data_IF_050962145827
#
_entry.id   IF_050962145827
#
_cell.length_a   1.000
_cell.length_b   1.000
_cell.length_c   1.000
_cell.angle_alpha   90.00
_cell.angle_beta   90.00
_cell.angle_gamma   90.00
#
_symmetry.space_group_name_H-M   'P 1'
#
loop_
_entity.id
_entity.type
_entity.pdbx_description
1 polymer ?
#
# COMPACT_ATOMS: atom_id res chain seq x y z
N UNK A 1 -3.55 8.83 -14.55
CA UNK A 1 -2.72 8.30 -13.27
C UNK A 1 -3.45 6.96 -13.36
N UNK A 2 -4.28 7.29 -13.13
CA UNK A 2 -5.60 6.27 -12.89
C UNK A 2 -5.41 4.63 -13.58
N UNK A 3 -5.06 4.95 -14.29
CA UNK A 3 -4.90 4.06 -15.36
C UNK A 3 -3.49 3.47 -15.34
N UNK A 4 -2.51 3.96 -14.80
CA UNK A 4 -1.20 3.55 -14.65
C UNK A 4 -1.39 2.15 -13.42
N UNK A 5 -1.82 2.70 -12.06
CA UNK A 5 -2.27 2.07 -11.06
C UNK A 5 -3.25 0.90 -11.23
N UNK A 6 -4.29 1.09 -11.88
CA UNK A 6 -5.34 0.04 -12.30
C UNK A 6 -4.38 -1.17 -13.50
N UNK A 7 -3.36 -0.41 -14.67
CA UNK A 7 -2.79 -1.38 -15.13
C UNK A 7 -1.81 -2.24 -14.43
N UNK A 8 -0.95 -1.54 -13.42
CA UNK A 8 -0.19 -2.36 -12.49
C UNK A 8 -0.62 -3.11 -11.84
N UNK A 9 -1.66 -2.89 -10.88
CA UNK A 9 -2.55 -4.08 -9.99
C UNK A 9 -3.03 -4.80 -11.04
N UNK A 10 -3.23 -5.15 -12.51
CA UNK A 10 -4.05 -5.84 -13.00
C UNK A 10 -2.52 -6.56 -13.95
N UNK A 11 -1.51 -6.41 -14.07
CA UNK A 11 -0.28 -6.70 -13.95
C UNK A 11 0.44 -7.60 -12.91
N UNK A 12 0.34 -7.12 -11.61
CA UNK A 12 0.81 -7.72 -10.33
C UNK A 12 -0.03 -8.64 -9.82
N UNK A 13 -1.01 -8.92 -10.50
CA UNK A 13 -2.19 -9.93 -9.64
C UNK A 13 -2.07 -11.33 -10.87
N UNK A 14 -2.00 -11.32 -12.45
CA UNK A 14 -1.47 -12.55 -12.82
C UNK A 14 0.30 -12.93 -12.59
N UNK A 15 1.13 -11.76 -12.56
CA UNK A 15 2.65 -12.21 -11.71
C UNK A 15 2.37 -12.55 -10.20
N UNK A 16 1.67 -12.65 -9.37
CA UNK A 16 1.88 -13.02 -8.34
C UNK A 16 0.65 -14.54 -8.27
N UNK A 17 -0.29 -14.95 -8.71
CA UNK A 17 -0.77 -16.25 -9.05
C UNK A 17 0.40 -17.31 -10.22
N UNK A 18 1.22 -16.49 -11.10
CA UNK A 18 1.89 -17.63 -11.98
C UNK A 18 3.51 -17.35 -11.19
N UNK A 19 4.14 -16.77 -10.56
CA UNK A 19 5.07 -16.57 -10.35
C UNK A 19 5.15 -16.83 -8.61
N UNK A 20 4.67 -15.83 -8.08
CA UNK A 20 4.88 -16.30 -6.51
C UNK A 20 4.24 -16.74 -5.83
N UNK A 21 3.07 -17.74 -6.36
CA UNK A 21 2.34 -18.68 -5.57
C UNK A 21 3.12 -20.00 -6.01
N UNK A 22 3.86 -19.95 -7.09
CA UNK A 22 4.44 -21.25 -6.68
C UNK A 22 5.66 -21.39 -6.64
N UNK A 23 6.51 -20.37 -6.21
CA UNK A 23 7.83 -20.18 -5.60
C UNK A 23 7.59 -19.98 -4.12
N UNK A 24 6.20 -19.77 -3.32
CA UNK A 24 5.90 -19.58 -2.39
C UNK A 24 5.78 -20.94 -1.48
N UNK A 25 4.80 -21.62 -2.45
CA UNK A 25 4.42 -23.54 -2.22
C UNK A 25 6.00 -24.10 -2.29
N UNK A 26 6.96 -23.63 -2.91
CA UNK A 26 7.91 -24.07 -3.24
C UNK A 26 9.92 -24.39 -1.97
N UNK A 27 8.77 -22.68 -1.27
CA UNK A 27 9.73 -22.30 -0.28
C UNK A 27 9.48 -22.42 1.25
N UNK A 28 7.90 -22.05 1.02
CA UNK A 28 7.53 -22.58 2.40
C UNK A 28 6.42 -23.68 2.87
N UNK A 29 6.75 -24.66 2.12
CA UNK A 29 5.98 -25.79 1.83
C UNK A 29 4.63 -26.30 2.29
N UNK A 30 4.15 -24.97 2.21
CA UNK A 30 2.77 -24.45 2.74
C UNK A 30 1.67 -24.42 1.69
N UNK A 31 0.95 -25.53 1.57
CA UNK A 31 -0.63 -25.88 0.38
C UNK A 31 -0.80 -24.32 -0.44
N UNK A 32 -0.97 -23.63 0.26
CA UNK A 32 -1.78 -22.28 0.27
C UNK A 32 -0.85 -20.97 0.65
N UNK A 33 0.24 -21.35 -0.20
CA UNK A 33 1.02 -20.09 -0.44
C UNK A 33 1.54 -19.23 0.58
N UNK A 34 1.94 -17.92 0.33
CA UNK A 34 2.11 -16.60 1.30
C UNK A 34 1.18 -16.40 1.87
N UNK A 35 1.16 -16.44 3.34
CA UNK A 35 -0.07 -15.87 4.62
C UNK A 35 -0.70 -15.15 4.43
N UNK A 36 -1.51 -14.41 4.55
CA UNK A 36 -2.26 -13.25 4.20
C UNK A 36 -1.80 -12.32 5.18
N UNK A 37 -0.60 -12.43 6.28
CA UNK A 37 -0.14 -11.27 6.82
C UNK A 37 0.59 -10.93 6.41
N UNK A 38 2.04 -12.02 5.32
CA UNK A 38 2.88 -11.40 4.83
C UNK A 38 2.36 -10.97 3.69
N UNK A 39 1.36 -11.22 3.12
CA UNK A 39 0.63 -10.04 2.04
C UNK A 39 0.74 -8.73 2.11
N UNK A 40 0.46 -8.74 3.36
CA UNK A 40 -0.40 -7.56 3.83
C UNK A 40 1.00 -6.52 3.92
N UNK A 41 1.96 -7.47 5.10
CA UNK A 41 3.27 -6.69 5.32
C UNK A 41 4.15 -6.27 3.99
N UNK A 42 4.19 -7.34 3.42
CA UNK A 42 4.73 -6.51 1.45
C UNK A 42 4.26 -5.07 0.84
N UNK A 43 2.72 -5.47 0.73
CA UNK A 43 2.42 -4.35 0.74
C UNK A 43 2.26 -3.07 1.35
N UNK A 44 2.71 -2.89 2.36
CA UNK A 44 3.31 -2.16 3.53
C UNK A 44 4.53 -1.73 3.18
N UNK A 45 5.83 -2.54 3.28
CA UNK A 45 7.10 -2.42 2.85
C UNK A 45 7.00 -1.76 1.03
N UNK A 46 6.45 -2.04 0.47
CA UNK A 46 6.13 -1.59 -1.05
C UNK A 46 5.72 -0.44 -0.82
N UNK A 47 4.68 0.37 -0.09
CA UNK A 47 3.79 1.74 0.15
C UNK A 47 5.00 2.45 0.87
N UNK A 48 6.23 2.10 1.54
CA UNK A 48 7.52 3.11 2.01
C UNK A 48 7.97 2.90 0.91
N UNK A 49 8.71 1.92 -0.20
CA UNK A 49 9.52 2.08 -0.92
C UNK A 49 8.55 3.09 -2.19
N UNK A 50 7.63 2.98 -2.41
CA UNK A 50 7.08 4.48 -2.90
C UNK A 50 6.99 6.07 -2.77
N UNK A 51 7.29 5.75 -1.52
CA UNK A 51 6.96 6.95 -1.01
C UNK A 51 8.37 7.59 -0.84
N UNK A 52 9.23 6.70 -0.49
CA UNK A 52 10.56 6.92 -0.63
C UNK A 52 11.28 7.44 -2.08
N UNK A 53 10.59 6.41 -3.56
CA UNK A 53 10.66 6.66 -4.59
C UNK A 53 10.33 7.96 -5.40
N UNK A 54 9.06 8.37 -4.39
CA UNK A 54 8.16 9.69 -4.62
C UNK A 54 8.98 10.73 -4.54
N UNK A 55 9.91 10.91 -3.32
CA UNK A 55 10.39 11.83 -2.82
C UNK A 55 11.73 12.00 -3.41
N UNK A 56 12.25 10.62 -3.99
CA UNK A 56 13.69 11.31 -4.98
C UNK A 56 13.32 11.90 -6.14
N UNK A 57 12.21 11.76 -6.72
CA UNK A 57 11.53 12.04 -8.30
C UNK A 57 11.27 13.12 -7.94
N UNK A 58 10.51 13.59 -6.61
CA UNK A 58 10.46 15.18 -6.37
C UNK A 58 11.61 16.29 -6.54
N UNK A 59 12.52 15.63 -5.04
CA UNK A 59 13.99 16.27 -5.59
C UNK A 59 14.80 16.31 -6.55
N UNK A 60 14.81 15.19 -7.59
CA UNK A 60 15.15 15.13 -8.63
C UNK A 60 14.66 16.83 -9.85
N UNK A 61 13.26 16.45 -9.69
CA UNK A 61 12.34 17.50 -10.71
C UNK A 61 12.62 19.23 -10.27
N UNK A 62 12.81 19.31 -8.29
CA UNK A 62 12.29 20.11 -8.27
C UNK A 62 14.44 20.50 -8.12
N UNK A 63 15.05 20.52 -8.25
CA UNK A 63 16.43 20.55 -8.81
C UNK A 63 16.69 21.11 -9.89
N UNK A 64 16.10 20.19 -10.84
CA UNK A 64 16.15 20.86 -12.09
C UNK A 64 15.44 22.04 -12.13
N UNK A 65 14.34 22.40 -11.79
CA UNK A 65 13.37 23.64 -12.14
C UNK A 65 14.36 25.36 -11.47
N UNK A 66 14.72 24.76 -10.40
CA UNK A 66 15.49 25.52 -9.57
C UNK A 66 17.08 25.87 -10.64
N UNK A 67 17.74 24.93 -11.24
CA UNK A 67 18.88 25.29 -11.91
C UNK A 67 18.46 26.04 -13.12
N UNK A 68 17.32 26.25 -14.02
CA UNK A 68 17.03 26.62 -15.05
C UNK A 68 15.70 27.69 -14.91
N UNK A 69 15.73 28.27 -13.06
CA UNK A 69 15.50 29.55 -13.37
C UNK A 69 13.67 29.40 -12.95
N UNK A 70 12.94 28.71 -13.52
CA UNK A 70 11.69 27.85 -13.37
C UNK A 70 10.83 28.31 -12.05
N UNK A 71 11.64 29.08 -11.21
CA UNK A 71 10.83 29.24 -10.24
C UNK A 71 9.41 29.66 -10.13
N UNK A 72 9.47 30.67 -11.11
CA UNK A 72 8.43 31.76 -10.93
C UNK A 72 7.58 31.45 -11.91
N UNK A 73 7.57 30.49 -13.03
CA UNK A 73 6.64 30.26 -14.14
C UNK A 73 6.28 29.05 -13.98
N UNK A 74 4.95 28.98 -13.32
CA UNK A 74 3.82 27.53 -13.09
C UNK A 74 3.91 26.71 -14.07
N UNK A 75 3.84 27.54 -15.08
CA UNK A 75 3.49 26.80 -16.54
C UNK A 75 4.66 26.59 -17.97
N UNK A 76 5.39 26.58 -16.95
CA UNK A 76 7.70 26.36 -17.54
C UNK A 76 7.25 24.68 -18.17
N UNK A 77 6.89 24.47 -19.51
CA UNK A 77 7.08 22.90 -19.41
C UNK A 77 8.77 21.90 -19.03
N UNK A 78 8.48 21.53 -18.22
CA UNK A 78 9.52 20.86 -16.95
C UNK A 78 9.55 19.74 -18.55
N UNK A 79 11.07 19.58 -19.10
CA UNK A 79 11.69 18.65 -19.92
C UNK A 79 11.84 17.39 -19.48
N UNK A 80 10.99 17.15 -18.08
CA UNK A 80 11.32 15.75 -17.68
C UNK A 80 9.70 14.69 -18.01
N UNK A 81 10.66 13.58 -18.64
CA UNK A 81 9.46 12.83 -19.07
C UNK A 81 8.78 12.00 -18.11
N UNK A 82 7.66 11.33 -18.68
CA UNK A 82 6.69 11.14 -17.44
C UNK A 82 7.17 10.10 -17.08
N UNK A 83 7.85 9.25 -17.62
CA UNK A 83 8.49 8.02 -17.56
C UNK A 83 8.88 7.68 -15.98
N UNK A 84 9.35 9.11 -15.36
CA UNK A 84 10.17 9.11 -14.33
C UNK A 84 8.82 8.89 -12.93
N UNK A 85 8.32 8.92 -13.22
CA UNK A 85 7.03 8.44 -12.31
C UNK A 85 6.33 6.95 -12.55
N UNK A 86 6.86 6.57 -13.00
CA UNK A 86 6.52 4.96 -13.54
C UNK A 86 6.83 4.01 -11.76
N UNK A 87 8.56 4.35 -11.54
CA UNK A 87 8.67 3.40 -10.46
C UNK A 87 7.58 3.56 -9.22
N UNK A 88 7.65 4.91 -8.75
CA UNK A 88 6.60 5.31 -7.88
C UNK A 88 5.09 4.56 -8.19
N UNK A 89 4.39 4.27 -8.96
CA UNK A 89 3.46 4.08 -9.82
C UNK A 89 3.50 2.26 -9.39
N UNK A 90 4.49 2.02 -9.82
CA UNK A 90 4.35 0.38 -9.93
C UNK A 90 4.62 0.40 -8.40
N UNK A 91 5.32 0.89 -7.37
CA UNK A 91 5.43 0.54 -6.49
C UNK A 91 4.40 0.48 -5.17
N UNK A 92 3.00 1.72 -5.84
CA UNK A 92 1.56 1.74 -4.88
C UNK A 92 0.89 0.39 -5.92
N UNK A 93 0.57 0.57 -7.28
CA UNK A 93 -0.15 -0.42 -7.47
C UNK A 93 0.07 -1.60 -7.55
N UNK A 94 1.53 -2.21 -7.66
CA UNK A 94 1.93 -3.58 -6.49
C UNK A 94 1.69 -3.85 -5.09
N UNK A 95 2.09 -2.57 -4.33
CA UNK A 95 1.58 -2.73 -3.09
C UNK A 95 0.53 -2.71 -2.62
N UNK A 96 -0.62 -2.09 -3.45
CA UNK A 96 -2.15 -2.02 -3.03
C UNK A 96 -2.65 -3.50 -3.48
N UNK A 97 -2.26 -3.90 -4.61
CA UNK A 97 -2.53 -5.35 -5.12
C UNK A 97 -2.79 -6.61 -3.72
N UNK A 98 -1.20 -6.27 -3.56
CA UNK A 98 -0.78 -7.49 -2.37
C UNK A 98 -1.68 -7.12 -1.26
N UNK A 99 -1.90 -6.11 -0.44
CA UNK A 99 -2.37 -5.28 0.58
C UNK A 99 -3.62 -5.93 0.29
N UNK A 100 -5.07 -5.62 -0.41
CA UNK A 100 -6.45 -5.65 -0.98
C UNK A 100 -6.28 -7.29 -0.76
N UNK A 101 -5.31 -8.18 -1.28
CA UNK A 101 -5.46 -9.88 -1.31
C UNK A 101 -5.31 -10.18 -0.12
N UNK A 102 -4.05 -9.59 0.57
CA UNK A 102 -4.08 -10.21 1.89
C UNK A 102 -5.25 -10.01 2.33
N UNK A 103 -5.44 -8.44 2.82
CA UNK A 103 -6.98 -8.10 3.82
C UNK A 103 -7.77 -8.72 3.49
N UNK A 104 -8.71 -9.45 2.38
CA UNK A 104 -9.42 -9.39 1.83
C UNK A 104 -9.83 -11.21 2.43
N UNK A 105 -8.15 -11.68 2.39
CA UNK A 105 -8.18 -13.20 2.60
C UNK A 105 -8.24 -13.25 4.40
N UNK A 106 -7.16 -12.81 4.45
CA UNK A 106 -7.52 -12.50 6.16
C UNK A 106 -8.35 -12.23 6.96
N UNK A 107 -9.65 -11.09 6.69
CA UNK A 107 -10.80 -10.52 7.48
C UNK A 107 -11.76 -11.92 7.02
N UNK A 108 -11.78 -13.21 5.41
CA UNK A 108 -12.96 -12.96 5.32
C UNK A 108 -12.44 -14.66 5.95
N UNK A 109 -11.22 -15.15 6.13
CA UNK A 109 -10.93 -16.28 6.53
C UNK A 109 -10.69 -16.22 8.63
N UNK A 110 -11.19 -15.52 8.97
CA UNK A 110 -10.63 -14.91 10.36
C UNK A 110 -12.45 -14.84 10.79
N UNK A 111 -13.19 -14.31 9.89
CA UNK A 111 -14.50 -13.81 10.81
C UNK A 111 -15.15 -15.14 11.00
N UNK A 112 -16.09 -15.12 12.03
CA UNK A 112 -17.37 -16.39 11.86
C UNK A 112 -17.74 -16.58 10.66
N UNK A 113 -18.20 -18.06 10.78
CA UNK A 113 -19.69 -18.43 9.78
C UNK A 113 -20.49 -17.24 9.85
N UNK A 114 -21.26 -16.67 8.74
CA UNK A 114 -22.02 -15.69 8.80
C UNK A 114 -22.06 -14.26 8.68
N UNK A 115 -21.27 -13.35 9.64
CA UNK A 115 -20.39 -12.27 9.16
C UNK A 115 -19.86 -11.95 8.37
N UNK A 116 -19.97 -12.49 6.84
CA UNK A 116 -18.96 -11.84 5.76
C UNK A 116 -19.16 -10.49 5.21
N UNK A 117 -20.48 -9.93 5.71
CA UNK A 117 -20.80 -8.31 5.76
C UNK A 117 -20.09 -7.17 7.01
N UNK A 118 -19.90 -7.99 7.74
CA UNK A 118 -18.80 -7.47 9.14
C UNK A 118 -17.72 -6.96 8.68
N UNK A 119 -16.98 -8.23 7.72
CA UNK A 119 -15.61 -8.23 6.90
C UNK A 119 -15.66 -7.05 6.10
N UNK A 120 -16.64 -6.81 4.88
CA UNK A 120 -16.16 -6.05 4.02
C UNK A 120 -17.19 -4.48 5.08
N UNK A 121 -17.38 -4.59 5.36
CA UNK A 121 -17.74 -3.16 6.49
C UNK A 121 -16.18 -2.85 6.67
N UNK A 122 -15.45 -3.28 7.72
CA UNK A 122 -14.22 -3.44 8.02
C UNK A 122 -13.19 -2.93 7.47
N UNK A 123 -12.99 -3.69 6.53
CA UNK A 123 -12.08 -3.06 4.78
C UNK A 123 -12.61 -2.41 4.39
N UNK A 124 -13.97 -1.74 4.09
CA UNK A 124 -14.21 -0.44 3.60
C UNK A 124 -14.18 0.74 4.87
N UNK A 125 -14.33 0.29 6.02
CA UNK A 125 -13.88 1.07 6.94
C UNK A 125 -12.29 2.28 7.16
N UNK A 126 -11.78 0.77 6.43
CA UNK A 126 -9.90 1.19 6.46
C UNK A 126 -9.65 1.98 5.96
N UNK A 127 -10.10 1.64 4.23
CA UNK A 127 -10.09 2.19 3.08
C UNK A 127 -10.44 4.47 3.67
N UNK A 128 -11.38 4.32 4.33
CA UNK A 128 -12.54 5.54 4.49
C UNK A 128 -11.70 6.49 5.80
N UNK A 129 -11.12 5.24 6.44
CA UNK A 129 -10.10 6.38 7.80
C UNK A 129 -8.76 6.60 7.25
N UNK A 130 -8.38 5.56 5.90
CA UNK A 130 -7.07 6.22 5.31
C UNK A 130 -7.21 7.64 4.26
N UNK A 131 -8.41 7.67 4.06
CA UNK A 131 -8.99 9.39 3.11
C UNK A 131 -8.98 10.28 4.24
N UNK A 132 -9.56 9.87 5.07
CA UNK A 132 -10.12 11.25 6.10
C UNK A 132 -8.38 11.45 6.58
N UNK A 133 -7.27 10.34 7.66
CA UNK A 133 -6.32 10.84 8.04
C UNK A 133 -5.25 11.41 6.78
N UNK A 134 -5.51 11.06 5.40
CA UNK A 134 -4.95 11.68 4.25
C UNK A 134 -5.15 13.13 4.46
N UNK A 135 -6.28 13.53 4.58
CA UNK A 135 -7.19 15.16 4.46
C UNK A 135 -6.55 16.22 5.85
N UNK A 136 -6.57 15.08 7.16
CA UNK A 136 -6.12 15.57 8.03
C UNK A 136 -4.51 15.86 7.81
N UNK A 137 -3.49 14.85 7.59
CA UNK A 137 -2.46 15.09 7.70
C UNK A 137 -2.12 16.10 6.69
N UNK A 138 -3.18 16.26 5.63
CA UNK A 138 -2.82 17.53 4.50
C UNK A 138 -3.06 18.82 5.73
N UNK A 139 -4.15 18.88 6.27
CA UNK A 139 -4.28 20.02 7.07
C UNK A 139 -3.47 20.26 7.82
N UNK A 140 -3.01 19.40 8.69
CA UNK A 140 -1.36 19.62 10.51
C UNK A 140 -0.69 20.62 9.70
N UNK A 141 0.07 19.52 8.37
CA UNK A 141 1.13 19.96 7.17
C UNK A 141 1.03 21.41 7.08
N UNK A 142 -0.02 21.95 6.25
CA UNK A 142 0.16 22.81 6.23
C UNK A 142 -0.44 24.20 7.20
N UNK A 143 -0.59 23.71 8.33
CA UNK A 143 -1.16 24.74 8.87
C UNK A 143 0.64 24.80 10.18
N UNK A 144 1.30 23.62 10.44
CA UNK A 144 2.77 23.62 10.84
C UNK A 144 3.80 24.74 9.84
N UNK A 145 3.51 24.62 8.48
CA UNK A 145 4.47 25.07 7.82
C UNK A 145 4.21 26.46 7.61
N UNK A 146 3.08 26.68 7.62
CA UNK A 146 2.53 28.27 7.11
C UNK A 146 2.76 28.85 6.01
N UNK A 147 2.66 30.50 5.73
CA UNK A 147 2.39 31.04 4.55
C UNK A 147 4.08 31.08 3.72
N UNK A 148 4.90 30.74 4.52
CA UNK A 148 6.29 31.71 4.59
C UNK A 148 7.26 30.28 3.49
N UNK A 149 6.79 28.90 4.03
CA UNK A 149 7.85 27.89 3.47
C UNK A 149 6.63 26.44 2.92
N UNK A 150 5.88 26.87 2.11
CA UNK A 150 4.69 25.69 2.29
C UNK A 150 5.22 24.56 1.82
N UNK A 151 5.14 23.57 2.63
CA UNK A 151 5.58 21.93 2.30
C UNK A 151 4.47 21.68 0.60
N UNK A 152 3.33 21.80 0.42
CA UNK A 152 2.34 21.96 0.12
C UNK A 152 1.91 23.67 -0.26
N UNK A 153 1.84 24.02 -1.92
CA UNK A 153 2.18 24.97 -2.23
C UNK A 153 1.46 25.22 -3.72
N UNK A 154 0.56 26.56 -3.92
CA UNK A 154 0.01 26.13 -5.03
C UNK A 154 0.27 26.17 -6.36
N UNK A 155 2.09 26.85 -6.17
CA UNK A 155 3.25 26.94 -6.66
C UNK A 155 4.02 25.49 -6.44
N UNK A 156 4.19 24.44 -7.31
CA UNK A 156 4.75 23.23 -6.81
C UNK A 156 6.03 23.62 -6.88
N UNK A 157 6.86 24.84 -7.64
CA UNK A 157 7.99 24.74 -7.50
C UNK A 157 8.97 25.33 -6.68
N UNK A 158 7.97 26.67 -5.71
CA UNK A 158 8.43 26.73 -4.44
C UNK A 158 8.03 26.15 -3.25
N UNK A 159 7.23 24.79 -3.34
CA UNK A 159 6.77 24.38 -2.59
C UNK A 159 7.84 22.87 -2.33
N UNK A 160 7.97 22.24 -0.78
CA UNK A 160 8.79 21.26 -0.57
C UNK A 160 8.18 20.35 -1.01
N UNK A 161 7.46 19.45 -1.46
CA UNK A 161 6.64 18.61 -1.43
C UNK A 161 7.32 17.35 -1.30
N UNK A 162 8.36 17.46 -1.51
CA UNK A 162 9.61 15.99 -0.98
C UNK A 162 9.51 16.24 0.39
N UNK A 163 9.30 16.91 1.33
CA UNK A 163 9.44 17.09 2.76
C UNK A 163 8.19 16.43 3.26
N UNK A 164 7.44 16.82 2.61
CA UNK A 164 5.87 15.94 2.37
C UNK A 164 6.27 14.25 2.30
N UNK A 165 6.70 13.90 1.28
CA UNK A 165 6.92 12.71 1.14
C UNK A 165 8.02 11.69 2.12
N UNK A 166 8.56 12.64 2.33
CA UNK A 166 9.48 12.12 3.51
C UNK A 166 8.76 11.88 4.29
N UNK A 167 8.09 12.73 4.96
CA UNK A 167 7.35 12.02 6.42
C UNK A 167 6.05 11.42 6.30
N UNK A 168 5.74 10.92 4.85
CA UNK A 168 4.65 10.06 4.34
C UNK A 168 5.77 8.61 4.53
N UNK A 169 7.13 8.82 4.23
CA UNK A 169 7.66 7.31 4.33
C UNK A 169 8.18 7.09 5.43
N UNK A 170 8.63 8.11 6.42
CA UNK A 170 8.43 7.99 7.71
C UNK A 170 7.34 7.47 8.15
N UNK A 171 6.30 7.94 8.17
CA UNK A 171 5.02 7.54 8.83
C UNK A 171 4.81 6.11 8.52
N UNK A 172 4.78 6.12 7.14
CA UNK A 172 4.58 4.40 6.77
C UNK A 172 5.88 3.15 7.27
N UNK A 173 7.41 3.53 7.75
CA UNK A 173 7.59 3.07 7.94
C UNK A 173 7.29 2.44 9.89
N UNK A 174 6.60 3.62 10.45
CA UNK A 174 6.35 3.70 11.79
C UNK A 174 5.41 2.10 11.77
N UNK A 175 4.44 2.29 10.84
CA UNK A 175 3.22 1.32 10.33
C UNK A 175 3.45 0.17 10.16
N UNK A 176 4.84 0.12 9.09
CA UNK A 176 5.20 -1.36 9.19
C UNK A 176 5.98 -1.56 10.88
N UNK A 177 6.77 -1.38 11.09
CA UNK A 177 7.10 -1.68 12.56
C UNK A 177 6.13 -2.23 13.79
N UNK A 178 4.82 -1.65 14.04
CA UNK A 178 3.67 -1.45 14.44
C UNK A 178 3.11 -2.66 14.32
N UNK A 179 2.76 -2.67 12.39
CA UNK A 179 2.25 -3.80 12.01
C UNK A 179 3.39 -5.43 12.19
N UNK A 180 4.19 -4.97 12.26
CA UNK A 180 5.43 -6.29 12.92
C UNK A 180 4.68 -7.22 14.09
N UNK A 181 5.23 -5.92 14.76
CA UNK A 181 5.17 -6.64 16.64
C UNK A 181 3.44 -6.98 16.83
N UNK A 182 2.05 -6.48 15.97
CA UNK A 182 0.80 -7.28 16.04
C UNK A 182 1.02 -8.14 15.28
N UNK A 183 1.58 -8.42 14.25
CA UNK A 183 1.64 -9.62 13.34
C UNK A 183 2.81 -10.39 13.77
N UNK A 184 3.22 -10.71 14.72
CA UNK A 184 4.23 -11.14 15.88
C UNK A 184 3.01 -12.03 16.86
N UNK A 185 2.52 -11.01 17.79
CA UNK A 185 1.11 -11.71 18.38
C UNK A 185 0.36 -12.25 17.91
N UNK A 186 -0.58 -12.04 16.73
CA UNK A 186 -1.25 -12.66 16.20
C UNK A 186 -1.18 -13.80 15.84
N UNK A 187 -2.11 -14.75 16.86
CA UNK A 187 -2.38 -16.20 16.13
C UNK A 187 -3.13 -16.67 14.97
N UNK A 188 -2.86 -16.86 14.24
CA UNK A 188 -4.02 -17.59 13.87
C UNK A 188 -5.14 -18.61 14.13
N UNK A 189 -6.65 -18.49 13.64
CA UNK A 189 -7.38 -18.93 14.12
C UNK A 189 -7.65 -20.48 13.58
N UNK A 190 -6.60 -20.97 12.97
CA UNK A 190 -6.13 -22.72 12.38
C UNK A 190 -5.60 -22.78 13.72
N UNK A 191 -4.56 -22.22 13.97
CA UNK A 191 -3.33 -22.76 14.86
C UNK A 191 -4.25 -22.88 16.54
N UNK A 192 -5.07 -21.82 16.53
CA UNK A 192 -5.77 -21.97 18.11
C UNK A 192 -7.16 -22.84 17.77
N UNK A 193 -7.94 -23.30 16.93
CA UNK A 193 -8.82 -24.33 16.58
C UNK A 193 -8.20 -25.34 16.58
N UNK A 194 -6.95 -26.09 16.13
CA UNK A 194 -6.14 -27.02 16.18
C UNK A 194 -5.37 -26.97 17.28
N UNK A 195 -5.21 -26.38 18.28
CA UNK A 195 -4.90 -25.70 19.48
C UNK A 195 -6.30 -26.67 20.34
N UNK A 196 -7.15 -26.55 19.98
CA UNK A 196 -8.54 -26.88 20.82
C UNK A 196 -9.41 -28.19 20.09
N UNK A 197 -8.62 -28.91 19.35
CA UNK A 197 -8.57 -30.22 18.93
C UNK A 197 -9.68 -30.27 17.92
N UNK A 198 -10.47 -28.96 17.31
CA UNK A 198 -11.44 -28.72 16.58
C UNK A 198 -11.08 -28.91 15.12
N UNK A 199 -10.84 -30.03 14.58
CA UNK A 199 -10.93 -29.87 12.92
C UNK A 199 -11.65 -28.93 12.41
N UNK A 200 -11.43 -28.04 11.36
CA UNK A 200 -12.10 -27.45 10.59
C UNK A 200 -12.40 -28.41 9.75
N UNK A 201 -14.03 -28.75 9.50
CA UNK A 201 -14.66 -29.74 8.52
C UNK A 201 -14.00 -28.60 7.52
N UNK A 202 -13.69 -29.48 6.34
CA UNK A 202 -13.25 -29.09 4.99
C UNK A 202 -14.60 -29.25 4.25
N UNK A 203 -15.75 -28.26 4.20
CA UNK A 203 -16.72 -27.39 3.35
C UNK A 203 -16.40 -28.07 2.08
N UNK A 204 -16.31 -29.19 1.75
CA UNK A 204 -15.61 -29.60 -0.13
C UNK A 204 -16.46 -29.13 -1.03
N UNK A 205 -15.44 -28.28 -1.71
CA UNK A 205 -15.43 -27.29 -2.71
C UNK A 205 -16.05 -28.41 -3.96
N UNK A 206 -16.05 -29.50 -3.68
CA UNK A 206 -16.88 -30.62 -4.71
C UNK A 206 -18.20 -30.72 -5.58
N UNK A 207 -19.26 -29.76 -4.34
CA UNK A 207 -20.79 -29.62 -4.98
C UNK A 207 -21.06 -28.33 -5.26
N UNK A 208 -20.25 -27.36 -5.71
CA UNK A 208 -20.30 -26.17 -6.95
C UNK A 208 -20.16 -26.72 -8.60
N UNK A 209 -19.92 -27.79 -8.55
CA UNK A 209 -19.92 -29.01 -10.16
C UNK A 209 -20.63 -30.00 -10.18
N UNK A 210 -22.07 -30.02 -9.97
CA UNK A 210 -23.11 -30.28 -10.85
C UNK A 210 -24.19 -29.79 -11.52
#
# INVERSE_FOLDING_TARGET
MTVFLIGTILLTVPFYDRFIRPIAKKVLNNSHGLTPLQRIGVGLVLSVLSMVAAALIEMKRLSFARSHGFLDNPSAKMPMSVFWLVPQFFFVGSGEAFMYMGQLDFFLRECPKGMKTMSTGLFLSTLSLGFFFSSLLVTIVNNVTGPNKPWIADNLNRGRLYDFYWLLAMLSAINVVIYLACAKWYVYKEKRLAKEGIELEEIDASTFHA
#
